data_IF_693093842491
#
_entry.id   IF_693093842491
#
_cell.length_a   1.000
_cell.length_b   1.000
_cell.length_c   1.000
_cell.angle_alpha   90.00
_cell.angle_beta   90.00
_cell.angle_gamma   90.00
#
_symmetry.space_group_name_H-M   'P 1'
#
loop_
_entity.id
_entity.type
_entity.pdbx_description
1 polymer ?
#
# COMPACT_ATOMS: atom_id res chain seq x y z
N UNK A 1 5.61 -2.63 -9.31
CA UNK A 1 6.71 -3.22 -10.01
C UNK A 1 5.91 -4.91 -9.80
N UNK A 2 6.11 -5.47 -10.65
CA UNK A 2 5.71 -6.94 -10.78
C UNK A 2 7.18 -7.47 -10.57
N UNK A 3 6.77 -8.15 -9.58
CA UNK A 3 8.33 -8.73 -8.68
C UNK A 3 8.44 -10.07 -9.82
N UNK A 4 7.82 -10.34 -10.49
CA UNK A 4 8.67 -11.72 -11.61
C UNK A 4 9.17 -11.18 -13.10
N UNK A 5 8.48 -9.98 -13.42
CA UNK A 5 9.09 -9.34 -14.34
C UNK A 5 9.73 -8.02 -15.10
N UNK A 6 9.97 -7.37 -13.33
CA UNK A 6 10.62 -5.93 -12.83
C UNK A 6 9.91 -5.02 -13.56
N UNK A 7 8.76 -5.06 -14.25
CA UNK A 7 7.56 -3.77 -15.28
C UNK A 7 7.02 -3.05 -14.28
N UNK A 8 7.14 -1.84 -14.83
CA UNK A 8 5.99 -1.06 -14.06
C UNK A 8 4.38 -1.69 -15.29
N UNK A 9 3.23 -1.71 -14.02
CA UNK A 9 2.50 -1.39 -14.06
C UNK A 9 1.45 -0.43 -14.07
N UNK A 10 0.89 0.22 -15.10
CA UNK A 10 -0.58 1.46 -15.21
C UNK A 10 -0.96 0.68 -14.60
N UNK A 11 -1.75 1.55 -13.67
CA UNK A 11 -3.47 1.29 -12.60
C UNK A 11 -4.02 2.37 -12.94
N UNK A 12 -5.44 1.83 -13.19
CA UNK A 12 -6.33 3.00 -13.37
C UNK A 12 -7.16 3.34 -12.19
N UNK A 13 -7.76 4.40 -11.44
CA UNK A 13 -8.68 4.37 -9.94
C UNK A 13 -9.22 6.04 -10.06
N UNK A 14 -10.57 5.19 -9.72
CA UNK A 14 -11.58 6.62 -9.50
C UNK A 14 -11.29 7.29 -8.31
N UNK A 15 -10.49 8.55 -8.55
CA UNK A 15 -10.28 9.31 -7.52
C UNK A 15 -11.43 9.56 -6.54
N UNK A 16 -11.24 9.50 -5.58
CA UNK A 16 -12.00 9.25 -4.29
C UNK A 16 -12.08 10.70 -3.29
N UNK A 17 -11.32 11.24 -3.33
CA UNK A 17 -10.88 12.71 -2.26
C UNK A 17 -9.42 12.74 -2.16
N UNK A 18 -9.33 13.97 -1.89
CA UNK A 18 -7.79 14.65 -1.22
C UNK A 18 -7.56 14.51 -0.53
N UNK A 19 -6.53 14.23 0.68
CA UNK A 19 -6.11 14.00 1.55
C UNK A 19 -4.77 15.33 2.43
N UNK A 20 -5.12 15.89 3.72
CA UNK A 20 -3.77 16.65 3.86
C UNK A 20 -3.08 15.33 5.00
N UNK A 21 -2.11 15.50 4.50
CA UNK A 21 -1.01 14.12 5.08
C UNK A 21 0.18 15.24 5.55
N UNK A 22 0.46 15.62 7.34
CA UNK A 22 1.50 15.92 7.25
C UNK A 22 2.90 14.36 7.81
N UNK A 23 3.61 15.14 7.07
CA UNK A 23 5.25 14.20 7.27
C UNK A 23 5.43 14.37 8.27
N UNK A 24 6.41 13.45 8.78
CA UNK A 24 7.11 13.35 10.07
C UNK A 24 8.13 14.50 9.96
N UNK A 25 8.76 15.14 9.03
CA UNK A 25 9.06 16.36 9.36
C UNK A 25 8.11 18.11 9.86
N UNK A 26 7.20 17.59 9.91
CA UNK A 26 5.60 18.70 9.73
C UNK A 26 5.34 19.63 8.44
N UNK A 27 6.18 19.22 7.08
CA UNK A 27 5.33 19.28 6.10
C UNK A 27 4.08 18.71 5.81
N UNK A 28 3.12 19.95 5.34
CA UNK A 28 2.32 19.21 4.45
C UNK A 28 1.81 18.98 3.45
N UNK A 29 1.70 17.31 2.54
CA UNK A 29 1.42 16.73 1.55
C UNK A 29 -0.16 17.12 1.43
N UNK A 30 -0.86 17.16 0.18
CA UNK A 30 -2.20 16.92 -0.23
C UNK A 30 -1.92 15.68 -1.39
N UNK A 31 -2.38 14.16 -0.58
CA UNK A 31 -2.43 12.84 -1.25
C UNK A 31 -3.40 13.24 -1.71
N UNK A 32 -3.47 12.54 -3.26
CA UNK A 32 -4.97 11.70 -3.88
C UNK A 32 -5.12 10.52 -3.13
N UNK A 33 -6.49 9.92 -2.82
CA UNK A 33 -6.74 8.75 -1.84
C UNK A 33 -7.46 8.31 -3.12
N UNK A 34 -7.27 6.85 -3.49
CA UNK A 34 -8.25 5.99 -4.03
C UNK A 34 -8.29 4.96 -3.50
N UNK A 35 -9.60 4.05 -4.78
CA UNK A 35 -9.77 3.02 -3.88
C UNK A 35 -9.45 1.74 -4.57
N UNK A 36 -8.56 0.50 -3.84
CA UNK A 36 -7.83 -0.34 -4.19
C UNK A 36 -8.11 -1.52 -3.76
N UNK A 37 -8.41 -3.05 -4.34
CA UNK A 37 -7.87 -3.77 -4.04
C UNK A 37 -6.69 -4.79 -3.66
N UNK A 38 -6.55 -4.34 -2.59
CA UNK A 38 -4.77 -5.34 -1.92
C UNK A 38 -5.36 -7.01 -1.53
N UNK A 39 -4.18 -7.71 -2.10
CA UNK A 39 -4.16 -8.77 -1.33
C UNK A 39 -3.17 -9.27 -0.14
N UNK A 40 -3.07 -9.91 0.72
CA UNK A 40 -2.16 -10.11 1.45
C UNK A 40 -2.36 -11.40 2.19
N UNK A 41 -1.28 -12.60 1.53
CA UNK A 41 -1.64 -13.76 1.75
C UNK A 41 -3.01 -14.48 1.12
N UNK A 42 -3.92 -14.92 2.25
CA UNK A 42 -5.25 -15.04 1.38
C UNK A 42 -6.30 -14.34 1.44
N UNK A 43 -6.18 -13.29 2.40
CA UNK A 43 -6.71 -11.88 2.59
C UNK A 43 -7.02 -11.03 1.43
N UNK A 44 -8.12 -10.56 1.09
CA UNK A 44 -7.98 -9.68 -0.21
C UNK A 44 -9.37 -8.36 0.56
N UNK A 45 -8.45 -7.43 0.40
CA UNK A 45 -9.36 -6.40 1.02
C UNK A 45 -9.54 -5.45 -0.10
N UNK A 46 -10.92 -4.57 -0.13
CA UNK A 46 -10.77 -2.88 -0.55
C UNK A 46 -10.85 -2.14 0.00
N UNK A 47 -9.40 -1.48 0.18
CA UNK A 47 -9.38 -0.40 1.39
C UNK A 47 -9.04 1.15 0.29
N UNK A 48 -9.02 1.94 0.62
CA UNK A 48 -8.62 3.57 0.69
C UNK A 48 -6.52 3.70 0.53
N UNK A 49 -6.51 3.72 -0.62
CA UNK A 49 -5.06 4.05 -0.89
C UNK A 49 -4.67 5.46 -1.10
N UNK A 50 -3.50 6.20 -0.29
CA UNK A 50 -2.80 7.53 -0.38
C UNK A 50 -1.79 7.34 -1.24
N UNK A 51 -2.19 8.48 -2.74
CA UNK A 51 -0.99 8.06 -3.46
C UNK A 51 0.06 9.34 -2.70
N UNK A 52 1.08 9.01 -2.86
CA UNK A 52 2.54 9.66 -1.89
C UNK A 52 3.22 10.31 -3.08
N UNK A 53 3.78 11.28 -3.31
CA UNK A 53 4.34 11.76 -4.38
C UNK A 53 6.18 11.35 -3.80
N UNK A 54 6.15 11.11 -2.66
CA UNK A 54 7.41 10.98 -1.78
C UNK A 54 7.82 9.85 -2.28
N UNK A 55 8.83 9.72 -3.04
CA UNK A 55 9.85 8.57 -3.56
C UNK A 55 11.17 8.16 -2.94
N UNK A 56 11.37 8.72 -1.25
CA UNK A 56 12.34 8.90 -1.04
C UNK A 56 12.22 7.35 0.80
N UNK A 57 11.33 7.01 0.50
CA UNK A 57 10.81 6.03 0.77
C UNK A 57 11.37 4.29 0.92
N UNK A 58 12.13 3.48 1.44
CA UNK A 58 12.92 1.91 1.24
C UNK A 58 11.77 1.21 1.03
N UNK A 59 10.52 1.69 0.76
CA UNK A 59 9.68 0.75 0.41
C UNK A 59 8.41 1.53 -0.67
N UNK A 60 7.80 0.87 -1.86
CA UNK A 60 6.38 1.66 -2.37
C UNK A 60 5.58 1.86 -2.13
N UNK A 61 5.30 0.82 -0.95
CA UNK A 61 3.44 0.37 -0.21
C UNK A 61 3.86 0.63 1.47
N UNK A 62 3.26 1.69 1.73
CA UNK A 62 3.24 1.53 2.81
C UNK A 62 1.42 0.87 3.62
N UNK A 63 1.55 -0.26 4.28
CA UNK A 63 0.52 -1.18 4.89
C UNK A 63 0.45 0.03 6.65
N UNK A 64 -0.98 0.78 6.61
CA UNK A 64 -1.41 1.28 7.68
C UNK A 64 -2.29 0.40 8.23
N UNK A 65 -2.87 0.40 9.40
CA UNK A 65 -3.93 -0.08 10.16
C UNK A 65 -5.55 -0.43 9.43
N UNK A 66 -5.53 0.32 8.81
CA UNK A 66 -6.57 0.95 8.05
C UNK A 66 -6.57 -0.69 6.84
N UNK A 67 -5.62 -1.59 6.63
CA UNK A 67 -5.58 -2.99 5.67
C UNK A 67 -5.48 -4.16 7.38
N UNK A 68 -4.61 -3.64 8.37
CA UNK A 68 -4.14 -4.46 8.85
C UNK A 68 -5.32 -5.18 10.45
N UNK A 69 -6.43 -4.05 11.28
CA UNK A 69 -7.14 -4.43 11.66
C UNK A 69 -7.89 -5.46 11.15
N UNK A 70 -8.08 -6.35 12.25
CA UNK A 70 -8.63 -7.87 12.15
C UNK A 70 -8.46 -8.81 11.02
N UNK A 71 -7.24 -8.39 10.30
CA UNK A 71 -6.23 -9.13 8.97
C UNK A 71 -5.34 -9.99 9.58
N UNK A 72 -4.52 -8.83 10.39
CA UNK A 72 -2.83 -9.16 10.79
C UNK A 72 -2.83 -8.80 11.88
N UNK A 73 -1.34 -9.55 12.59
CA UNK A 73 -0.58 -9.11 13.46
C UNK A 73 0.65 -9.00 12.97
N UNK A 74 1.38 -7.64 13.36
CA UNK A 74 2.51 -7.34 12.75
C UNK A 74 3.90 -8.25 14.08
N UNK A 75 4.65 -9.02 13.79
CA UNK A 75 5.94 -9.15 14.03
C UNK A 75 6.95 -8.45 13.94
N UNK A 76 7.88 -8.02 14.51
CA UNK A 76 9.06 -6.59 13.86
C UNK A 76 10.13 -7.97 13.72
N UNK A 77 10.32 -8.97 14.51
CA UNK A 77 11.53 -9.51 14.30
C UNK A 77 11.64 -10.82 13.01
N UNK A 78 10.24 -11.05 12.36
CA UNK A 78 10.67 -11.83 11.00
C UNK A 78 9.65 -10.93 9.60
N UNK A 79 10.11 -11.49 8.55
CA UNK A 79 10.10 -11.13 7.18
C UNK A 79 9.82 -11.86 6.48
N UNK A 80 9.33 -11.80 5.21
CA UNK A 80 8.69 -12.42 4.18
C UNK A 80 7.93 -13.85 4.78
N UNK A 81 7.09 -13.88 5.68
CA UNK A 81 6.35 -14.85 6.23
C UNK A 81 5.42 -15.36 5.88
N UNK A 82 4.93 -14.65 4.30
CA UNK A 82 3.82 -15.05 3.21
C UNK A 82 4.76 -15.27 2.22
N UNK A 83 3.74 -16.42 1.48
CA UNK A 83 4.58 -17.07 0.01
C UNK A 83 3.95 -15.92 -0.82
N UNK A 84 4.55 -15.55 -1.86
CA UNK A 84 4.92 -15.04 -3.35
C UNK A 84 2.80 -15.28 -3.66
N UNK A 85 1.68 -14.82 -3.67
CA UNK A 85 0.22 -15.89 -4.34
C UNK A 85 1.02 -16.23 -5.88
N UNK A 86 -0.08 -17.44 -5.73
CA UNK A 86 0.09 -17.72 -6.79
C UNK A 86 -0.33 -16.65 -7.77
N UNK A 87 0.43 -16.18 -9.05
CA UNK A 87 -0.36 -15.42 -10.12
C UNK A 87 -1.39 -16.39 -10.52
N UNK A 88 -2.60 -15.56 -10.50
CA UNK A 88 -4.07 -16.30 -11.36
C UNK A 88 -3.52 -16.00 -12.95
#
# INVERSE_FOLDING_TARGET
VDPASDEQHALEAPLLRRASVVDAHGGSARNYVVTMWLTLGDNRARVEVSLSENTDMPYPLVIGRNLLTDVAIVDVSRRHTLEHPAVP
#
